data_IF_680936356773
#
_entry.id   IF_680936356773
#
_cell.length_a   1.000
_cell.length_b   1.000
_cell.length_c   1.000
_cell.angle_alpha   90.00
_cell.angle_beta   90.00
_cell.angle_gamma   90.00
#
_symmetry.space_group_name_H-M   'P 1'
#
loop_
_entity.id
_entity.type
_entity.pdbx_description
1 polymer ?
#
# COMPACT_ATOMS: atom_id res chain seq x y z
N UNK A 1 1.52 -8.65 7.48
CA UNK A 1 1.38 -7.74 6.47
C UNK A 1 2.52 -7.11 6.06
N UNK A 2 2.92 -6.81 4.71
CA UNK A 2 4.38 -6.41 4.51
C UNK A 2 4.37 -4.89 3.82
N UNK A 3 4.80 -4.31 4.41
CA UNK A 3 4.84 -2.42 4.34
C UNK A 3 6.03 -1.89 3.75
N UNK A 4 5.60 -0.93 2.90
CA UNK A 4 6.94 0.10 2.59
C UNK A 4 6.85 1.56 3.05
N UNK A 5 7.46 2.13 2.92
CA UNK A 5 7.24 3.76 2.58
C UNK A 5 7.80 4.73 1.70
N UNK A 6 6.79 5.65 1.52
CA UNK A 6 6.96 6.34 -0.35
C UNK A 6 6.85 7.83 0.16
N UNK A 7 7.20 8.50 -0.61
CA UNK A 7 6.74 9.66 -0.98
C UNK A 7 5.71 9.83 -2.15
N UNK A 8 4.84 10.42 -1.95
CA UNK A 8 3.81 10.67 -3.13
C UNK A 8 3.15 11.91 -2.77
N UNK A 9 3.34 13.08 -3.80
CA UNK A 9 2.98 14.39 -3.81
C UNK A 9 3.28 14.67 -2.45
N UNK A 10 4.39 14.98 -1.97
CA UNK A 10 5.48 16.05 -1.05
C UNK A 10 4.52 14.81 0.53
N UNK A 11 3.93 13.90 0.23
CA UNK A 11 3.39 13.00 1.80
C UNK A 11 4.17 12.01 1.69
N UNK A 12 4.29 11.41 2.96
CA UNK A 12 4.69 9.78 3.10
C UNK A 12 3.56 9.15 3.25
N UNK A 13 3.50 8.10 3.07
CA UNK A 13 2.63 7.05 2.65
C UNK A 13 3.03 5.76 2.95
N UNK A 14 2.38 4.72 3.86
CA UNK A 14 2.85 3.06 3.79
C UNK A 14 1.69 1.92 3.16
N UNK A 15 2.25 1.86 1.69
CA UNK A 15 1.85 1.20 1.14
C UNK A 15 1.35 -0.59 1.37
N UNK A 16 0.73 -1.60 1.94
CA UNK A 16 0.31 -2.47 2.48
C UNK A 16 -0.43 -3.62 1.57
N UNK A 17 0.57 -4.67 1.90
CA UNK A 17 0.46 -5.61 0.70
C UNK A 17 0.01 -7.11 1.74
N UNK A 18 -0.81 -7.81 1.44
CA UNK A 18 -1.30 -8.81 2.03
C UNK A 18 -0.68 -9.97 1.52
N UNK A 19 0.40 -10.11 0.69
CA UNK A 19 1.49 -11.26 0.53
C UNK A 19 2.44 -10.71 0.09
N UNK A 20 4.05 -11.33 0.38
CA UNK A 20 5.23 -11.03 -0.60
C UNK A 20 5.18 -10.96 -1.91
N UNK A 21 4.42 -11.94 -2.48
CA UNK A 21 4.50 -11.85 -4.00
C UNK A 21 3.73 -10.51 -4.75
N UNK A 22 3.31 -9.81 -3.93
CA UNK A 22 1.82 -8.48 -4.45
C UNK A 22 3.41 -7.54 -4.34
N UNK A 23 3.89 -7.42 -3.02
CA UNK A 23 4.63 -6.62 -2.52
C UNK A 23 5.46 -6.17 -3.58
N UNK A 24 6.42 -7.85 -4.33
CA UNK A 24 7.33 -8.02 -5.27
C UNK A 24 6.87 -7.34 -6.48
N UNK A 25 5.74 -7.66 -7.07
CA UNK A 25 5.27 -6.96 -8.54
C UNK A 25 4.76 -6.16 -8.35
N UNK A 26 4.32 -4.98 -7.67
CA UNK A 26 4.32 -3.99 -7.17
C UNK A 26 5.55 -2.66 -6.95
N UNK A 27 6.57 -3.34 -6.43
CA UNK A 27 7.58 -2.66 -6.19
C UNK A 27 9.00 -2.75 -6.71
N UNK A 28 8.62 -4.10 -7.56
CA UNK A 28 10.03 -4.37 -7.98
C UNK A 28 11.40 -5.51 -6.64
N UNK A 29 12.06 -6.17 -7.56
CA UNK A 29 12.85 -6.86 -6.75
C UNK A 29 13.96 -6.25 -5.57
N UNK A 30 14.11 -4.85 -5.85
CA UNK A 30 15.05 -4.11 -4.86
C UNK A 30 14.64 -3.54 -3.95
N UNK A 31 13.24 -3.20 -3.44
CA UNK A 31 12.70 -2.67 -3.10
C UNK A 31 12.30 -2.64 -1.61
N UNK A 32 13.51 -2.05 -0.52
CA UNK A 32 13.42 -2.81 0.41
C UNK A 32 11.67 -2.81 1.59
N UNK A 33 11.51 -4.09 2.11
CA UNK A 33 10.30 -3.80 2.70
C UNK A 33 10.19 -4.87 4.49
N UNK A 34 9.36 -4.48 5.30
CA UNK A 34 9.55 -5.66 6.73
C UNK A 34 8.08 -5.88 6.62
N UNK A 35 8.14 -7.11 7.09
CA UNK A 35 6.67 -7.87 7.82
C UNK A 35 6.11 -7.15 8.90
N UNK A 36 5.08 -6.26 9.38
CA UNK A 36 4.87 -6.46 10.49
C UNK A 36 3.20 -7.15 10.53
N UNK A 37 2.94 -7.15 12.13
CA UNK A 37 1.84 -7.82 12.37
C UNK A 37 0.61 -6.50 12.25
N UNK A 38 -0.59 -6.73 12.18
CA UNK A 38 -1.72 -5.92 11.71
C UNK A 38 -1.80 -4.71 12.70
N UNK A 39 -2.23 -5.55 14.15
CA UNK A 39 -2.18 -4.34 15.37
C UNK A 39 -0.67 -3.66 15.69
N UNK A 40 0.18 -3.84 14.79
CA UNK A 40 1.19 -2.70 14.78
C UNK A 40 1.07 -1.76 13.78
N UNK A 41 0.33 -1.62 13.03
CA UNK A 41 0.38 -0.96 11.95
C UNK A 41 0.18 0.31 12.39
N UNK A 42 -0.60 0.94 13.06
CA UNK A 42 -1.46 2.72 13.71
C UNK A 42 -0.01 2.71 14.56
N UNK A 43 0.82 2.09 14.97
CA UNK A 43 2.52 2.42 15.72
C UNK A 43 3.21 3.01 14.69
N UNK A 44 3.22 2.02 13.36
CA UNK A 44 4.10 2.10 12.44
C UNK A 44 3.73 4.01 11.61
N UNK A 45 2.42 3.71 11.36
CA UNK A 45 2.13 4.70 10.47
C UNK A 45 2.11 6.44 11.53
N UNK A 46 2.28 6.50 12.88
CA UNK A 46 2.39 7.35 13.94
C UNK A 46 3.81 7.62 13.62
N UNK A 47 4.88 6.93 13.70
CA UNK A 47 6.35 6.86 14.27
C UNK A 47 6.98 7.15 12.85
N UNK A 48 6.74 6.43 11.53
CA UNK A 48 7.28 7.00 10.45
C UNK A 48 6.98 8.41 9.77
N UNK A 49 5.66 8.99 10.36
CA UNK A 49 5.39 10.03 9.81
C UNK A 49 4.33 9.87 8.66
N UNK A 50 4.01 8.89 8.08
CA UNK A 50 3.30 8.33 7.44
C UNK A 50 1.80 8.86 7.35
N UNK A 51 1.20 9.99 6.31
CA UNK A 51 0.25 10.39 6.38
C UNK A 51 -1.28 9.37 6.24
N UNK A 52 -0.97 8.17 5.82
CA UNK A 52 -1.82 6.98 5.96
C UNK A 52 -1.22 6.02 5.44
N UNK A 53 -2.12 4.52 5.59
CA UNK A 53 -2.12 3.19 5.05
C UNK A 53 -2.49 3.54 4.03
N UNK A 54 -2.25 2.66 2.42
CA UNK A 54 -2.51 2.06 1.43
C UNK A 54 -2.76 0.73 1.42
N UNK A 55 -4.13 0.05 1.69
CA UNK A 55 -3.65 -1.17 1.44
C UNK A 55 -4.18 -1.50 0.22
N UNK A 56 -3.39 -2.32 -0.31
CA UNK A 56 -3.49 -3.25 -1.71
C UNK A 56 -4.07 -4.80 -1.83
N UNK A 57 -5.39 -5.27 -1.04
CA UNK A 57 -5.73 -6.28 -1.18
C UNK A 57 -6.03 -7.28 -2.19
N UNK A 58 -5.24 -8.42 -1.70
CA UNK A 58 -5.59 -9.31 -3.01
C UNK A 58 -6.68 -10.01 -3.08
N UNK A 59 -7.92 -9.24 -3.69
CA UNK A 59 -9.16 -9.54 -3.78
C UNK A 59 -9.58 -10.27 -5.27
N UNK A 60 -10.76 -11.66 -4.83
CA UNK A 60 -10.72 -12.22 -6.19
C UNK A 60 -11.09 -11.29 -7.53
N UNK A 61 -10.99 -11.80 -9.01
CA UNK A 61 -10.84 -11.11 -10.28
C UNK A 61 -11.97 -10.32 -10.31
N UNK A 62 -13.18 -11.47 -9.86
CA UNK A 62 -15.02 -10.31 -9.89
C UNK A 62 -14.69 -9.67 -8.64
N UNK A 63 -14.34 -9.52 -8.08
CA UNK A 63 -14.47 -8.61 -6.94
C UNK A 63 -13.55 -7.09 -6.98
N UNK A 64 -12.46 -7.35 -7.58
CA UNK A 64 -11.78 -6.47 -8.47
C UNK A 64 -12.40 -5.79 -9.46
N UNK A 65 -13.41 -5.99 -10.33
CA UNK A 65 -13.52 -5.37 -11.81
C UNK A 65 -15.39 -5.53 -11.47
N UNK A 66 -16.05 -5.15 -10.55
CA UNK A 66 -17.49 -4.84 -10.76
C UNK A 66 -18.09 -3.94 -11.36
N UNK A 67 -17.13 -2.72 -11.48
CA UNK A 67 -17.89 -1.61 -12.42
C UNK A 67 -16.78 -0.69 -12.84
N UNK A 68 -16.90 -0.14 -13.56
CA UNK A 68 -15.32 1.08 -14.03
C UNK A 68 -14.99 1.54 -12.90
N UNK A 69 -13.67 2.18 -12.34
CA UNK A 69 -13.60 3.26 -11.18
C UNK A 69 -13.59 4.71 -12.44
N UNK A 70 -14.75 5.43 -11.29
CA UNK A 70 -14.60 6.73 -12.02
C UNK A 70 -12.95 7.35 -11.06
N UNK A 71 -12.59 7.89 -12.39
CA UNK A 71 -11.59 8.66 -11.78
C UNK A 71 -11.24 9.43 -10.92
N UNK A 72 -11.03 9.33 -10.11
CA UNK A 72 -10.36 10.79 -9.17
C UNK A 72 -10.10 11.66 -9.67
N UNK A 73 -10.65 12.89 -10.01
CA UNK A 73 -9.89 13.77 -10.80
C UNK A 73 -8.37 14.09 -10.41
N UNK A 74 -7.35 13.39 -10.98
CA UNK A 74 -6.20 14.07 -10.91
C UNK A 74 -5.48 15.27 -11.71
N UNK A 75 -5.78 16.25 -10.74
CA UNK A 75 -4.89 17.63 -11.44
C UNK A 75 -3.30 17.42 -11.49
N UNK A 76 -2.52 17.36 -12.37
CA UNK A 76 -1.25 17.52 -11.87
C UNK A 76 -0.64 18.12 -11.82
#
# INVERSE_FOLDING_TARGET
MDLELRRYQAQLIAPVFTSPEMLHAGCGPHQPYVSVRTEDLADVVRESGAAGVLVNPHLEEAARYQAPIRAAGARW
#
